data_IF_658289073865
#
_entry.id   IF_658289073865
#
_cell.length_a   1.000
_cell.length_b   1.000
_cell.length_c   1.000
_cell.angle_alpha   90.00
_cell.angle_beta   90.00
_cell.angle_gamma   90.00
#
_symmetry.space_group_name_H-M   'P 1'
#
loop_
_entity.id
_entity.type
_entity.pdbx_description
1 polymer ?
#
# COMPACT_ATOMS: atom_id res chain seq x y z
N UNK A 1 -28.79 -41.94 -5.93
CA UNK A 1 -28.84 -40.66 -7.71
C UNK A 1 -27.57 -40.27 -7.71
N UNK A 2 -26.99 -40.54 -8.93
CA UNK A 2 -25.88 -40.48 -9.17
C UNK A 2 -25.55 -39.11 -9.97
N UNK A 3 -24.91 -38.38 -9.06
CA UNK A 3 -24.59 -36.58 -10.25
C UNK A 3 -23.57 -36.77 -11.18
N UNK A 4 -23.97 -36.54 -12.42
CA UNK A 4 -23.19 -36.60 -13.26
C UNK A 4 -22.19 -34.86 -13.05
N UNK A 5 -21.06 -35.63 -13.14
CA UNK A 5 -20.12 -34.26 -12.77
C UNK A 5 -18.99 -33.98 -13.94
N UNK A 6 -19.70 -35.02 -15.20
CA UNK A 6 -18.89 -34.41 -16.28
C UNK A 6 -19.01 -32.82 -16.68
N UNK A 7 -17.84 -32.42 -17.38
CA UNK A 7 -17.93 -31.12 -17.73
C UNK A 7 -19.00 -30.37 -18.50
N UNK A 8 -19.81 -32.04 -19.65
CA UNK A 8 -21.24 -31.24 -20.29
C UNK A 8 -22.38 -30.53 -19.37
N UNK A 9 -22.44 -31.28 -18.25
CA UNK A 9 -23.29 -31.25 -17.31
C UNK A 9 -23.39 -29.78 -16.57
N UNK A 10 -22.36 -29.44 -16.45
CA UNK A 10 -21.94 -27.79 -15.75
C UNK A 10 -22.04 -26.81 -16.90
N UNK A 11 -22.00 -27.30 -18.14
CA UNK A 11 -22.47 -25.63 -18.81
C UNK A 11 -24.21 -26.24 -19.41
N UNK A 12 -24.58 -26.80 -19.25
CA UNK A 12 -25.96 -26.68 -19.11
C UNK A 12 -27.27 -26.36 -18.14
N UNK A 13 -26.65 -25.91 -16.89
CA UNK A 13 -27.20 -24.94 -15.95
C UNK A 13 -28.02 -23.89 -16.44
N UNK A 14 -28.97 -23.13 -15.74
CA UNK A 14 -29.29 -22.05 -16.15
C UNK A 14 -28.29 -20.66 -16.04
N UNK A 15 -28.19 -20.21 -17.13
CA UNK A 15 -27.10 -18.88 -16.79
C UNK A 15 -25.97 -19.43 -16.13
N UNK A 16 -25.67 -20.32 -16.51
CA UNK A 16 -23.97 -19.88 -16.08
C UNK A 16 -23.03 -18.82 -16.70
N UNK A 17 -22.85 -17.87 -15.85
CA UNK A 17 -21.28 -16.91 -15.97
C UNK A 17 -20.55 -17.42 -16.85
N UNK A 18 -20.99 -16.77 -18.17
CA UNK A 18 -19.93 -17.23 -19.46
C UNK A 18 -18.67 -17.14 -19.54
N UNK A 19 -17.51 -16.22 -18.23
CA UNK A 19 -16.29 -16.73 -17.88
C UNK A 19 -16.20 -18.30 -17.16
N UNK A 20 -17.39 -18.54 -16.32
CA UNK A 20 -16.92 -19.71 -15.38
C UNK A 20 -17.45 -21.19 -16.26
N UNK A 21 -18.19 -21.09 -17.61
CA UNK A 21 -18.15 -22.28 -18.83
C UNK A 21 -16.69 -22.42 -19.45
N UNK A 22 -16.20 -21.22 -19.79
CA UNK A 22 -15.30 -20.99 -20.21
C UNK A 22 -14.18 -20.98 -20.01
N UNK A 23 -14.08 -21.07 -18.53
CA UNK A 23 -13.14 -21.50 -17.53
C UNK A 23 -12.80 -23.15 -17.46
N UNK A 24 -13.93 -23.67 -17.32
CA UNK A 24 -13.89 -25.46 -16.79
C UNK A 24 -13.66 -26.19 -18.32
N UNK A 25 -14.07 -25.26 -19.32
CA UNK A 25 -13.11 -25.89 -20.56
C UNK A 25 -11.88 -25.80 -21.02
N UNK A 26 -11.61 -24.87 -20.55
CA UNK A 26 -9.52 -24.27 -20.67
C UNK A 26 -9.23 -24.55 -19.30
N UNK A 27 -9.24 -25.21 -18.19
CA UNK A 27 -8.82 -25.54 -16.92
C UNK A 27 -7.49 -25.88 -17.01
N UNK A 28 -7.33 -27.16 -17.70
CA UNK A 28 -6.00 -28.10 -18.42
C UNK A 28 -4.69 -26.52 -19.09
N UNK A 29 -5.24 -25.71 -19.06
CA UNK A 29 -4.38 -24.16 -20.13
C UNK A 29 -4.08 -23.53 -18.66
N UNK A 30 -5.35 -22.69 -18.30
CA UNK A 30 -5.51 -22.34 -17.01
C UNK A 30 -4.98 -22.46 -15.58
N UNK A 31 -4.78 -23.88 -14.91
CA UNK A 31 -3.85 -24.36 -13.84
C UNK A 31 -2.27 -23.81 -14.52
N UNK A 32 -1.94 -24.29 -15.71
CA UNK A 32 -0.41 -23.97 -15.60
C UNK A 32 -0.07 -22.86 -16.05
N UNK A 33 -0.54 -22.07 -16.40
CA UNK A 33 -0.43 -20.24 -16.47
C UNK A 33 -0.63 -20.20 -15.17
N UNK A 34 -1.56 -19.98 -14.33
CA UNK A 34 -1.86 -19.38 -12.96
C UNK A 34 -0.58 -19.86 -12.75
N UNK A 35 -0.23 -21.27 -12.35
CA UNK A 35 1.10 -21.52 -11.59
C UNK A 35 2.29 -20.41 -12.39
N UNK A 36 2.64 -20.45 -13.40
CA UNK A 36 3.44 -19.50 -13.97
C UNK A 36 3.76 -18.31 -13.60
N UNK A 37 2.15 -18.04 -13.51
CA UNK A 37 2.28 -16.50 -13.44
C UNK A 37 2.41 -16.42 -12.37
N UNK A 38 2.06 -17.08 -10.95
CA UNK A 38 2.49 -17.04 -9.65
C UNK A 38 3.85 -17.42 -9.32
N UNK A 39 4.45 -17.66 -9.88
CA UNK A 39 5.90 -18.06 -9.95
C UNK A 39 6.82 -16.71 -10.25
N UNK A 40 6.19 -16.46 -11.50
CA UNK A 40 6.77 -15.14 -12.47
C UNK A 40 6.42 -13.80 -11.02
N UNK A 41 5.46 -13.84 -10.70
CA UNK A 41 5.06 -12.96 -9.49
C UNK A 41 5.62 -12.81 -8.55
N UNK A 42 5.79 -14.22 -8.14
CA UNK A 42 6.61 -14.31 -6.75
C UNK A 42 8.63 -13.46 -7.21
N UNK A 43 8.48 -14.20 -7.94
CA UNK A 43 10.13 -13.62 -8.20
C UNK A 43 10.41 -12.11 -8.42
N UNK A 44 9.25 -11.23 -9.09
CA UNK A 44 8.48 -9.98 -9.04
C UNK A 44 8.87 -9.45 -8.09
N UNK A 45 7.76 -9.90 -7.22
CA UNK A 45 7.90 -9.14 -5.71
C UNK A 45 8.50 -9.96 -4.66
N UNK A 46 9.38 -10.63 -4.77
CA UNK A 46 10.85 -10.72 -4.08
C UNK A 46 11.96 -9.51 -4.13
N UNK A 47 12.47 -9.32 -6.04
CA UNK A 47 13.32 -8.46 -6.12
C UNK A 47 12.49 -6.74 -6.09
N UNK A 48 11.15 -6.45 -6.00
CA UNK A 48 10.34 -5.37 -5.60
C UNK A 48 10.56 -5.22 -4.40
N UNK A 49 10.25 -6.08 -3.24
CA UNK A 49 10.70 -6.12 -1.72
C UNK A 49 11.86 -5.65 -1.65
N UNK A 50 13.21 -6.45 -2.09
CA UNK A 50 14.79 -6.19 -1.83
C UNK A 50 14.73 -4.61 -2.27
N UNK A 51 14.35 -4.06 -3.69
CA UNK A 51 14.58 -2.57 -3.89
C UNK A 51 14.15 -2.18 -2.80
N UNK A 52 13.10 -1.95 -2.93
CA UNK A 52 12.02 -0.97 -1.72
C UNK A 52 12.36 -1.19 -0.29
N UNK A 53 13.33 -1.62 0.09
CA UNK A 53 13.83 -1.93 1.53
C UNK A 53 15.64 -1.40 1.61
N UNK A 54 16.05 -1.69 0.25
CA UNK A 54 17.38 -0.78 -0.03
C UNK A 54 16.82 0.83 0.05
N UNK A 55 15.88 1.05 -0.89
CA UNK A 55 15.50 2.60 -1.29
C UNK A 55 15.42 3.28 -0.14
N UNK A 56 14.67 2.87 1.17
CA UNK A 56 14.03 3.54 2.27
C UNK A 56 14.78 2.94 3.40
N UNK A 57 16.11 2.42 3.21
CA UNK A 57 17.03 2.16 4.14
C UNK A 57 16.40 0.95 5.32
N UNK A 58 15.72 -0.17 5.00
CA UNK A 58 15.32 -0.88 5.53
C UNK A 58 16.10 -2.27 5.71
N UNK A 59 16.09 -3.08 7.17
CA UNK A 59 16.78 -4.11 7.45
C UNK A 59 15.60 -5.12 6.30
N UNK A 60 16.11 -6.27 6.79
CA UNK A 60 15.56 -7.51 5.85
C UNK A 60 14.30 -8.19 7.13
N UNK A 61 14.61 -7.74 8.05
CA UNK A 61 13.40 -8.34 9.56
C UNK A 61 12.19 -7.16 8.71
N UNK A 62 12.40 -6.43 8.11
CA UNK A 62 10.92 -5.22 7.69
C UNK A 62 10.28 -6.03 6.93
N UNK A 63 9.09 -5.84 7.02
CA UNK A 63 7.84 -6.08 6.12
C UNK A 63 7.47 -4.47 5.44
N UNK A 64 7.18 -4.55 4.28
CA UNK A 64 6.20 -3.30 4.06
C UNK A 64 4.70 -2.99 3.69
N UNK A 65 4.05 -2.66 3.53
CA UNK A 65 2.39 -2.69 3.08
C UNK A 65 2.03 -1.17 2.61
N UNK A 66 1.80 -1.67 1.44
CA UNK A 66 0.95 -0.18 0.55
C UNK A 66 -0.39 -0.67 0.08
N UNK A 67 -0.70 0.77 -0.04
CA UNK A 67 -2.31 0.49 -0.39
C UNK A 67 -2.40 2.36 -1.46
N UNK A 68 -3.06 2.24 -2.37
CA UNK A 68 -3.44 3.65 -3.37
C UNK A 68 -2.33 4.00 -3.76
N UNK A 69 -1.85 5.44 -3.41
CA UNK A 69 -0.95 6.12 -4.03
C UNK A 69 0.34 5.60 -3.84
N UNK A 70 0.54 4.99 -2.88
CA UNK A 70 1.22 3.49 -2.16
C UNK A 70 2.18 2.83 -3.07
N UNK A 71 0.79 2.11 -3.66
CA UNK A 71 1.01 0.76 -4.35
C UNK A 71 1.55 1.70 -5.78
N UNK A 72 0.83 2.56 -6.40
CA UNK A 72 1.63 3.76 -8.01
C UNK A 72 2.96 4.42 -7.57
N UNK A 73 3.56 4.26 -6.29
CA UNK A 73 4.58 4.68 -5.91
C UNK A 73 5.84 3.41 -6.41
N UNK A 74 5.35 2.38 -6.03
CA UNK A 74 6.36 1.21 -5.81
C UNK A 74 6.26 0.66 -7.34
N UNK A 75 5.73 0.70 -8.00
CA UNK A 75 5.36 0.10 -9.18
C UNK A 75 6.37 1.62 -10.46
N UNK A 76 6.35 2.56 -9.82
CA UNK A 76 7.32 3.37 -10.19
C UNK A 76 8.88 3.06 -10.13
N UNK A 77 8.84 2.87 -8.92
CA UNK A 77 10.16 2.07 -8.28
C UNK A 77 10.64 1.55 -9.10
N UNK A 78 9.50 0.68 -8.96
CA UNK A 78 9.83 -0.79 -10.16
C UNK A 78 10.35 -0.23 -11.13
N UNK A 79 9.47 0.52 -12.26
CA UNK A 79 9.65 0.88 -13.55
C UNK A 79 10.90 1.64 -13.74
N UNK A 80 11.39 2.93 -12.91
CA UNK A 80 12.74 3.78 -12.96
C UNK A 80 13.88 2.67 -12.84
N UNK A 81 14.07 1.58 -11.90
CA UNK A 81 14.76 0.55 -11.66
C UNK A 81 14.73 -0.75 -13.01
N UNK A 82 13.88 -0.94 -13.82
CA UNK A 82 13.96 -1.87 -15.03
C UNK A 82 13.05 -3.15 -14.52
N UNK A 83 12.80 -2.94 -13.38
CA UNK A 83 11.92 -4.00 -13.13
C UNK A 83 10.86 -4.34 -13.40
N UNK A 84 10.63 -4.92 -14.34
CA UNK A 84 9.39 -5.68 -15.04
C UNK A 84 8.15 -6.29 -14.22
N UNK A 85 6.59 -5.49 -14.20
CA UNK A 85 6.19 -6.41 -13.89
C UNK A 85 5.23 -7.64 -14.80
N UNK A 86 5.08 -8.71 -14.63
CA UNK A 86 4.57 -10.00 -15.42
C UNK A 86 3.92 -9.41 -15.59
N UNK A 87 3.59 -9.72 -17.18
CA UNK A 87 1.93 -9.42 -17.74
C UNK A 87 1.09 -10.94 -17.03
N UNK A 88 0.26 -10.83 -17.00
CA UNK A 88 -1.18 -11.21 -17.04
C UNK A 88 -1.23 -12.03 -18.40
N UNK A 89 -1.11 -13.08 -17.90
CA UNK A 89 -1.67 -14.32 -19.49
C UNK A 89 -2.85 -13.99 -19.74
N UNK A 90 -3.07 -13.96 -21.01
CA UNK A 90 -4.62 -13.51 -21.59
C UNK A 90 -5.25 -14.55 -21.26
N UNK A 91 -5.54 -15.85 -20.99
CA UNK A 91 -6.25 -17.17 -20.81
C UNK A 91 -6.63 -16.42 -19.47
N UNK A 92 -5.93 -15.98 -18.32
CA UNK A 92 -6.35 -15.80 -17.04
C UNK A 92 -7.14 -14.02 -17.12
N UNK A 93 -7.14 -13.57 -18.02
CA UNK A 93 -8.33 -12.16 -18.51
C UNK A 93 -9.20 -12.64 -18.45
N UNK A 94 -9.18 -13.20 -19.65
CA UNK A 94 -10.24 -13.42 -20.70
C UNK A 94 -11.41 -14.35 -19.74
N UNK A 95 -10.57 -15.34 -18.58
CA UNK A 95 -11.57 -16.02 -17.73
C UNK A 95 -12.23 -15.39 -16.81
N UNK A 96 -11.43 -14.24 -16.39
CA UNK A 96 -11.85 -12.69 -15.30
C UNK A 96 -11.64 -13.34 -14.27
N UNK A 97 -10.45 -14.17 -13.98
CA UNK A 97 -9.82 -15.00 -12.40
C UNK A 97 -9.03 -13.88 -12.00
N UNK A 98 -8.55 -12.88 -12.89
CA UNK A 98 -6.94 -11.60 -12.60
C UNK A 98 -8.04 -10.52 -13.41
N UNK A 99 -7.08 -9.56 -12.83
CA UNK A 99 -7.75 -8.34 -13.04
C UNK A 99 -6.89 -7.57 -12.66
N UNK A 100 -6.06 -6.34 -13.55
CA UNK A 100 -5.12 -5.45 -13.55
C UNK A 100 -5.93 -3.99 -12.61
N UNK A 101 -5.80 -4.42 -11.63
CA UNK A 101 -6.31 -2.89 -10.45
C UNK A 101 -5.30 -1.71 -10.70
N UNK A 102 -3.96 -1.58 -11.46
CA UNK A 102 -2.76 -0.27 -11.21
C UNK A 102 -2.91 1.10 -11.60
N UNK A 103 -4.03 0.73 -12.28
CA UNK A 103 -4.31 2.13 -13.04
C UNK A 103 -5.68 2.71 -11.58
N UNK A 104 -6.20 1.99 -11.06
CA UNK A 104 -7.21 2.96 -10.50
C UNK A 104 -6.02 3.37 -9.22
N UNK A 105 -5.25 3.01 -8.46
CA UNK A 105 -3.71 3.39 -7.69
C UNK A 105 -3.24 4.13 -8.10
N UNK A 106 -2.99 4.35 -9.40
CA UNK A 106 -2.44 5.17 -10.03
C UNK A 106 -2.98 6.57 -10.07
N UNK A 107 -4.23 6.30 -10.19
CA UNK A 107 -5.21 7.38 -9.79
C UNK A 107 -5.53 8.10 -8.21
N UNK A 108 -4.98 7.06 -7.21
CA UNK A 108 -4.86 7.57 -5.82
C UNK A 108 -5.03 9.00 -5.79
N UNK A 109 -5.46 9.66 -4.81
CA UNK A 109 -4.95 10.86 -4.03
C UNK A 109 -4.20 10.35 -2.89
N UNK A 110 -4.54 9.56 -2.09
CA UNK A 110 -4.04 9.16 -1.04
C UNK A 110 -3.14 7.98 -1.26
N UNK A 111 -2.17 7.75 0.04
CA UNK A 111 -1.60 6.57 -0.32
C UNK A 111 -1.14 6.08 1.25
N UNK A 112 -0.97 4.66 1.38
CA UNK A 112 -0.50 4.23 2.26
C UNK A 112 0.83 3.46 2.45
N UNK A 113 2.24 3.98 3.11
CA UNK A 113 3.37 3.51 3.64
C UNK A 113 3.58 2.77 5.27
N UNK A 114 3.13 1.24 4.95
CA UNK A 114 3.14 0.79 6.40
C UNK A 114 4.99 -0.24 6.43
N UNK A 115 5.33 -0.03 7.53
CA UNK A 115 6.39 -1.14 8.06
C UNK A 115 5.97 -1.53 8.84
N UNK A 116 6.45 -2.80 9.08
CA UNK A 116 6.53 -3.76 10.51
C UNK A 116 7.55 -4.78 10.21
N UNK A 117 8.31 -4.80 11.91
CA UNK A 117 9.31 -5.50 12.23
C UNK A 117 8.70 -6.79 12.40
N UNK A 118 8.98 -8.40 11.36
CA UNK A 118 7.74 -9.58 11.37
C UNK A 118 8.77 -10.48 11.63
N UNK A 119 10.47 -10.45 11.93
CA UNK A 119 10.90 -11.10 12.21
C UNK A 119 10.54 -12.02 13.27
N UNK A 120 10.43 -13.32 13.70
CA UNK A 120 10.12 -13.71 15.16
C UNK A 120 11.87 -14.21 15.63
N UNK A 121 12.18 -13.42 16.93
CA UNK A 121 13.12 -13.44 17.28
C UNK A 121 14.06 -12.33 17.30
N UNK A 122 13.28 -11.16 16.72
CA UNK A 122 13.83 -9.94 17.17
C UNK A 122 12.93 -9.05 17.97
N UNK A 123 14.25 -7.97 18.71
CA UNK A 123 13.44 -7.48 20.04
C UNK A 123 12.68 -6.30 19.82
N UNK A 124 12.30 -6.20 18.41
CA UNK A 124 11.50 -4.83 17.80
C UNK A 124 10.44 -5.94 17.02
N UNK A 125 10.17 -7.17 17.43
CA UNK A 125 9.05 -7.97 16.66
C UNK A 125 7.70 -7.25 17.14
N UNK A 126 6.83 -7.07 16.21
CA UNK A 126 5.65 -6.18 16.30
C UNK A 126 5.55 -4.64 16.27
N UNK A 127 6.45 -4.23 16.56
CA UNK A 127 7.04 -2.88 16.24
C UNK A 127 6.39 -2.72 14.61
N UNK A 128 5.52 -1.25 14.63
CA UNK A 128 5.35 -0.93 13.40
C UNK A 128 5.33 0.67 13.23
N UNK A 129 5.34 1.29 11.78
CA UNK A 129 4.49 2.66 11.34
C UNK A 129 3.79 2.33 10.12
N UNK A 130 3.32 3.52 10.40
CA UNK A 130 2.21 3.37 8.97
C UNK A 130 2.06 5.17 8.72
N UNK A 131 2.53 5.68 7.47
CA UNK A 131 2.72 6.87 6.65
C UNK A 131 1.55 6.44 5.86
N UNK A 132 0.48 7.48 6.12
CA UNK A 132 -0.61 7.81 4.41
C UNK A 132 -0.07 9.16 4.53
N UNK A 133 -0.11 9.62 3.70
CA UNK A 133 0.42 10.37 2.75
C UNK A 133 -0.61 10.81 1.48
N UNK A 134 -1.10 12.00 1.64
CA UNK A 134 -1.48 13.42 0.45
C UNK A 134 -0.75 13.53 -0.52
N UNK A 135 -0.60 13.07 -1.89
CA UNK A 135 0.12 13.55 -2.88
C UNK A 135 -0.38 15.28 -3.26
N UNK A 136 -1.85 15.55 -3.04
CA UNK A 136 -2.30 16.79 -3.57
C UNK A 136 -2.11 17.82 -2.17
N UNK A 137 -1.60 17.14 -1.02
CA UNK A 137 -0.86 18.78 -0.24
C UNK A 137 1.07 18.99 -1.09
N UNK A 138 0.28 20.80 -1.33
CA UNK A 138 1.33 22.20 -1.91
C UNK A 138 1.93 22.17 -0.42
N UNK A 139 3.23 21.52 -0.24
CA UNK A 139 4.26 21.62 1.09
C UNK A 139 5.26 21.96 0.04
N UNK A 140 5.81 23.42 -0.04
CA UNK A 140 7.51 23.87 -0.53
C UNK A 140 8.00 22.87 0.00
N UNK A 141 9.44 22.69 -0.57
CA UNK A 141 10.66 22.11 -0.55
C UNK A 141 11.06 22.54 0.73
N UNK A 142 11.72 21.70 1.67
CA UNK A 142 12.22 22.42 2.63
C UNK A 142 11.49 22.77 3.93
N UNK A 143 10.27 22.76 3.72
CA UNK A 143 9.19 23.17 4.59
C UNK A 143 8.22 22.27 5.38
N UNK A 144 8.82 21.07 4.99
CA UNK A 144 8.37 19.94 5.59
C UNK A 144 8.86 19.61 7.67
N UNK A 145 7.78 19.40 8.42
CA UNK A 145 8.23 19.36 9.55
C UNK A 145 7.09 18.65 10.19
N UNK A 146 7.75 18.07 11.64
CA UNK A 146 6.96 16.78 11.71
C UNK A 146 7.08 17.14 13.29
N UNK A 147 5.42 16.81 13.41
CA UNK A 147 4.48 17.59 14.87
C UNK A 147 3.68 16.38 15.17
N UNK A 148 4.07 16.29 16.76
CA UNK A 148 3.59 14.81 17.47
C UNK A 148 2.02 15.49 17.62
N UNK A 149 1.31 14.50 17.56
CA UNK A 149 -0.29 14.88 17.84
C UNK A 149 -1.19 14.28 18.87
N UNK A 150 -1.13 15.26 19.83
CA UNK A 150 -1.68 13.80 21.23
C UNK A 150 -3.59 14.31 21.65
N UNK A 151 -3.99 13.76 21.36
CA UNK A 151 -5.43 14.40 21.83
C UNK A 151 -5.97 15.00 23.16
N UNK A 152 -6.96 15.71 22.88
CA UNK A 152 -7.01 17.05 23.63
C UNK A 152 -5.44 18.15 24.24
N UNK A 153 -5.16 17.78 23.09
CA UNK A 153 -3.72 19.18 23.64
C UNK A 153 -4.08 20.19 22.55
N UNK A 154 -4.32 21.10 23.17
CA UNK A 154 -5.01 22.76 22.12
C UNK A 154 -3.76 23.11 21.36
N UNK A 155 -2.21 22.84 21.69
CA UNK A 155 -1.48 22.96 20.75
C UNK A 155 -1.41 22.83 19.18
N UNK A 156 -2.58 21.58 18.84
CA UNK A 156 -2.18 20.66 17.93
C UNK A 156 -3.69 20.31 17.36
N UNK A 157 -4.56 21.06 17.90
CA UNK A 157 -5.33 20.54 18.11
C UNK A 157 -6.42 20.78 16.49
N UNK A 158 -5.86 22.11 15.97
CA UNK A 158 -5.98 22.43 14.63
C UNK A 158 -5.56 21.17 13.66
N UNK A 159 -4.09 20.93 13.28
CA UNK A 159 -3.09 19.90 12.54
C UNK A 159 -4.13 18.90 13.09
N UNK A 160 -4.80 18.24 14.00
CA UNK A 160 -5.25 16.78 14.19
C UNK A 160 -6.69 16.92 13.75
N UNK A 161 -7.54 18.15 13.75
CA UNK A 161 -9.11 18.32 13.18
C UNK A 161 -8.60 18.22 11.44
N UNK A 162 -7.49 18.76 10.88
CA UNK A 162 -7.10 18.74 9.63
C UNK A 162 -6.93 17.11 9.42
N UNK A 163 -6.21 16.46 10.01
CA UNK A 163 -6.40 14.88 9.49
C UNK A 163 -7.64 14.20 9.96
N UNK A 164 -8.55 14.69 11.02
CA UNK A 164 -9.43 13.86 11.41
C UNK A 164 -10.70 14.26 10.00
N UNK A 165 -10.38 15.46 9.07
CA UNK A 165 -11.77 15.58 8.66
C UNK A 165 -10.89 15.71 7.25
N UNK A 166 -9.86 16.19 6.60
CA UNK A 166 -8.91 15.88 5.42
C UNK A 166 -9.14 14.67 4.97
N UNK A 167 -8.74 14.30 3.62
CA UNK A 167 -8.25 13.50 2.62
C UNK A 167 -7.20 12.38 3.58
N UNK A 168 -7.03 12.17 4.37
CA UNK A 168 -5.81 11.33 5.11
C UNK A 168 -7.07 10.27 6.34
N UNK A 169 -8.51 11.22 6.39
CA UNK A 169 -9.04 10.96 7.48
C UNK A 169 -9.36 9.07 7.50
N UNK A 170 -9.80 8.70 6.10
CA UNK A 170 -10.02 7.02 6.24
C UNK A 170 -9.12 6.21 6.13
N UNK A 171 -7.49 6.67 6.04
CA UNK A 171 -6.14 6.03 6.09
C UNK A 171 -5.68 6.07 7.44
N UNK A 172 -6.18 7.25 8.24
CA UNK A 172 -5.69 7.76 9.84
C UNK A 172 -6.40 6.81 10.47
N UNK A 173 -5.82 5.93 11.33
CA UNK A 173 -6.82 5.48 12.46
C UNK A 173 -6.62 6.50 13.71
N UNK A 174 -7.32 7.30 14.15
CA UNK A 174 -7.18 7.98 15.18
C UNK A 174 -7.85 7.53 16.25
N UNK A 175 -8.12 6.54 16.51
CA UNK A 175 -8.67 5.60 17.67
C UNK A 175 -7.42 5.92 18.83
N UNK A 176 -7.36 6.20 20.01
CA UNK A 176 -6.52 6.55 21.48
C UNK A 176 -6.38 4.80 21.67
N UNK A 177 -7.31 4.24 21.47
CA UNK A 177 -7.89 2.74 21.49
C UNK A 177 -6.06 2.05 22.03
N UNK A 178 -4.99 1.65 21.27
CA UNK A 178 -4.14 1.16 20.61
C UNK A 178 -2.84 1.27 21.25
N UNK A 179 -2.23 2.43 22.16
CA UNK A 179 -1.27 2.72 22.52
C UNK A 179 -0.53 2.73 21.91
N UNK A 180 -0.55 3.62 20.57
CA UNK A 180 0.04 4.14 19.43
C UNK A 180 0.53 5.86 19.07
N UNK A 181 1.39 5.94 18.65
CA UNK A 181 1.87 7.69 19.06
C UNK A 181 0.96 7.55 17.84
N UNK A 182 0.74 9.18 17.37
CA UNK A 182 0.52 9.73 16.02
C UNK A 182 0.92 11.02 16.27
N UNK A 183 1.96 11.11 14.78
CA UNK A 183 2.12 12.51 14.16
C UNK A 183 1.57 13.13 12.70
N UNK A 184 1.98 13.94 12.93
CA UNK A 184 1.86 14.87 11.34
C UNK A 184 2.97 14.95 10.76
N UNK A 185 3.03 15.27 9.41
CA UNK A 185 3.63 15.76 8.73
C UNK A 185 3.19 17.03 8.29
N UNK A 186 3.50 18.25 8.37
CA UNK A 186 3.47 19.55 7.40
C UNK A 186 4.28 19.90 6.82
N UNK A 187 3.82 21.66 6.72
CA UNK A 187 4.34 23.03 5.97
C UNK A 187 5.26 23.21 7.11
N UNK A 188 4.89 23.36 8.21
CA UNK A 188 5.44 24.10 9.37
C UNK A 188 4.77 25.42 9.48
N UNK A 189 3.61 26.09 9.39
CA UNK A 189 2.72 27.08 9.36
C UNK A 189 2.21 26.33 10.64
N UNK A 190 1.25 27.62 11.61
CA UNK A 190 0.16 27.77 12.70
C UNK A 190 -0.73 26.60 12.62
N UNK A 191 -0.71 25.81 14.08
CA UNK A 191 -1.90 24.76 13.98
C UNK A 191 -3.06 25.70 13.63
N UNK A 192 -3.93 25.05 12.80
CA UNK A 192 -5.19 25.12 12.02
C UNK A 192 -5.11 26.18 11.04
N UNK A 193 -3.75 26.35 10.34
CA UNK A 193 -3.17 26.86 9.00
C UNK A 193 -2.71 25.56 8.31
N UNK A 194 -1.83 25.25 9.01
CA UNK A 194 -0.98 24.25 8.42
C UNK A 194 -1.48 23.19 7.61
N UNK A 195 -0.94 23.39 6.51
CA UNK A 195 -0.69 21.50 5.14
C UNK A 195 -0.65 20.48 5.24
N UNK A 196 -1.21 19.72 5.57
CA UNK A 196 -1.04 18.39 6.02
C UNK A 196 -0.58 17.87 5.04
N UNK A 197 0.29 16.66 4.95
CA UNK A 197 1.08 16.62 4.11
C UNK A 197 0.89 14.94 3.97
N UNK A 198 0.98 14.52 5.26
CA UNK A 198 1.15 12.87 5.61
C UNK A 198 0.81 12.56 7.11
N UNK A 199 0.00 11.76 7.64
CA UNK A 199 -0.05 11.06 9.08
C UNK A 199 0.93 9.54 9.43
N UNK A 200 1.44 9.96 10.58
CA UNK A 200 2.52 9.05 11.20
C UNK A 200 1.51 8.08 12.50
N UNK A 201 1.11 6.78 11.94
CA UNK A 201 0.74 5.94 13.19
C UNK A 201 2.29 5.03 13.70
N UNK A 202 2.37 5.20 14.76
CA UNK A 202 3.37 4.44 15.57
C UNK A 202 3.45 3.50 16.65
N UNK A 203 3.83 2.50 16.53
CA UNK A 203 4.04 1.46 17.53
C UNK A 203 4.66 1.18 17.61
N UNK A 204 5.66 1.64 18.89
CA UNK A 204 7.04 1.15 19.52
C UNK A 204 8.26 1.70 18.81
N UNK A 205 8.02 2.16 17.19
CA UNK A 205 8.60 3.18 16.17
C UNK A 205 9.07 4.58 16.82
N UNK A 206 8.71 5.16 17.59
CA UNK A 206 8.55 6.81 17.08
C UNK A 206 10.07 7.49 17.42
N UNK A 207 11.06 6.68 17.56
CA UNK A 207 12.32 7.59 17.38
C UNK A 207 12.57 7.35 15.37
N UNK A 208 12.33 6.34 15.12
CA UNK A 208 12.59 6.20 14.03
C UNK A 208 10.90 7.28 13.10
N UNK A 209 10.50 7.25 13.71
CA UNK A 209 8.96 8.56 12.85
C UNK A 209 9.78 9.81 13.03
N UNK A 210 10.62 10.16 14.52
CA UNK A 210 11.26 11.35 14.65
C UNK A 210 12.75 11.28 13.42
N UNK A 211 13.26 10.39 12.84
CA UNK A 211 14.85 10.79 12.12
C UNK A 211 13.81 10.17 10.99
N UNK A 212 13.12 9.60 10.81
CA UNK A 212 13.44 9.35 9.19
C UNK A 212 11.92 9.24 8.50
N UNK A 213 10.47 9.70 9.03
CA UNK A 213 9.16 10.10 8.79
C UNK A 213 9.32 10.85 7.13
N UNK A 214 10.24 12.32 7.71
CA UNK A 214 10.12 13.44 6.51
C UNK A 214 11.25 12.75 5.04
N UNK A 215 12.11 11.77 5.29
CA UNK A 215 13.11 11.07 4.83
C UNK A 215 12.06 10.47 3.28
N UNK A 216 11.47 9.56 4.48
CA UNK A 216 10.37 8.32 3.49
C UNK A 216 9.75 9.05 2.63
N UNK A 217 8.46 10.22 3.29
CA UNK A 217 7.83 11.27 2.36
C UNK A 217 8.45 11.47 1.42
N UNK A 218 9.54 12.16 1.42
CA UNK A 218 10.74 12.69 0.24
C UNK A 218 10.64 11.50 -0.79
N UNK A 219 11.20 10.85 -0.14
CA UNK A 219 11.24 9.52 -1.36
C UNK A 219 10.21 8.79 -1.99
N UNK A 220 8.90 9.05 -1.06
CA UNK A 220 7.41 8.54 -2.23
C UNK A 220 7.61 9.27 -2.88
N UNK A 221 7.53 10.76 -2.47
CA UNK A 221 7.34 12.14 -3.58
C UNK A 221 8.12 11.81 -4.47
N UNK A 222 9.32 11.51 -4.83
CA UNK A 222 10.16 11.17 -6.22
C UNK A 222 9.72 10.15 -7.03
N UNK A 223 8.90 9.39 -6.46
CA UNK A 223 8.23 8.47 -7.15
C UNK A 223 7.10 8.64 -7.50
N UNK A 224 6.37 9.63 -7.03
CA UNK A 224 4.67 9.93 -7.23
C UNK A 224 4.96 11.07 -8.73
N UNK A 225 4.70 11.15 -9.55
CA UNK A 225 3.96 11.91 -10.89
C UNK A 225 3.06 12.79 -10.10
N UNK A 226 3.57 14.28 -9.83
CA UNK A 226 2.80 14.95 -9.72
C UNK A 226 1.71 15.68 -10.17
#
# INVERSE_FOLDING_TARGET
MRVDLSAEAFAAGPAANSGVAAAVKDMDKIVPAMQRHAEESSRYMEKLSALARSTFGLGDNVSITTSGAGNAMLDNLAKENGLQKPAIPDILKQSGLLKDDTEVDAQSRTGLFGMSVTAAGDPDFGKRMDLAFDRGAKVPDGKLSLVALKDGNPATAGTMNAVRNGALSSLTNLGAQDGGSLFAITDGSEDGKATVAASVRSFGMDDRVKTSAIGILKTIGHYLPG
#
